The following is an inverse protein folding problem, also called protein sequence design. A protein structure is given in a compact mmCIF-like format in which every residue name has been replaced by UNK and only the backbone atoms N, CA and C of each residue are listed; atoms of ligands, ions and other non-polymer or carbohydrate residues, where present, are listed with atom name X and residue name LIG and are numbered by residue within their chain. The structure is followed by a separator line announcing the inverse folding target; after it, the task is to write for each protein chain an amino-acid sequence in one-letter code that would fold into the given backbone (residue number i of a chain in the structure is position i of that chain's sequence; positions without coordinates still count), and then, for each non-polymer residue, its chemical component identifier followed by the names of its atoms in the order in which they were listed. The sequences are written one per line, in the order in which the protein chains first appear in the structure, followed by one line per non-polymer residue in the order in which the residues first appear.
data_IF_483565909320
#
_entry.id   IF_483565909320
#
_cell.length_a   1.000
_cell.length_b   1.000
_cell.length_c   1.000
_cell.angle_alpha   90.00
_cell.angle_beta   90.00
_cell.angle_gamma   90.00
#
_symmetry.space_group_name_H-M   'P 1'
#
loop_
_entity.id
_entity.type
_entity.pdbx_description
1 polymer ?
#
# COMPACT_ATOMS: atom_id res chain seq x y z
N UNK A 1 3.54 29.49 -30.47
CA UNK A 1 3.02 28.95 -28.67
C UNK A 1 2.22 27.53 -29.00
N UNK A 2 3.19 26.31 -29.14
CA UNK A 2 1.70 25.14 -29.24
C UNK A 2 1.28 24.93 -27.81
N UNK A 3 -0.27 24.64 -27.93
CA UNK A 3 -0.91 24.31 -26.82
C UNK A 3 -0.64 22.96 -27.16
N UNK A 4 0.02 22.38 -26.47
CA UNK A 4 0.12 21.21 -25.77
C UNK A 4 -0.90 20.47 -25.45
N UNK A 5 -1.95 19.96 -26.30
CA UNK A 5 -2.77 19.04 -25.73
C UNK A 5 -2.79 18.48 -24.53
N UNK A 6 -3.37 18.53 -23.08
CA UNK A 6 -2.72 17.80 -22.21
C UNK A 6 -2.94 16.15 -22.44
N UNK A 7 -2.64 15.99 -22.06
CA UNK A 7 -1.92 14.54 -22.59
C UNK A 7 -2.84 13.26 -21.64
N UNK A 8 -4.30 12.68 -22.46
CA UNK A 8 -5.35 12.05 -21.24
C UNK A 8 -4.67 11.59 -20.27
N UNK A 9 -5.65 12.40 -18.98
CA UNK A 9 -4.71 11.94 -17.47
C UNK A 9 -5.02 10.33 -17.69
N UNK A 10 -3.73 9.92 -17.17
CA UNK A 10 -3.51 8.19 -16.64
C UNK A 10 -4.75 8.33 -15.67
N UNK A 11 -5.70 6.65 -16.13
CA UNK A 11 -6.58 6.75 -14.79
C UNK A 11 -6.46 4.93 -15.26
N UNK A 12 -6.43 4.30 -14.54
CA UNK A 12 -6.39 2.37 -14.59
C UNK A 12 -7.83 2.08 -15.28
N UNK A 13 -8.80 3.41 -14.99
CA UNK A 13 -10.52 2.64 -15.70
C UNK A 13 -10.42 1.37 -14.10
N UNK A 14 -12.15 1.42 -14.30
CA UNK A 14 -12.70 0.48 -13.26
C UNK A 14 -12.24 -1.13 -12.85
N UNK A 15 -12.34 -1.57 -14.05
CA UNK A 15 -11.99 -3.24 -13.35
C UNK A 15 -9.95 -3.22 -13.10
N UNK A 16 -9.35 -2.18 -13.98
CA UNK A 16 -7.76 -2.44 -13.47
C UNK A 16 -7.38 -1.75 -11.74
N UNK A 17 -8.62 -0.66 -11.07
CA UNK A 17 -8.53 -0.32 -9.88
C UNK A 17 -9.15 -1.58 -8.94
N UNK A 18 -10.11 -2.06 -9.27
CA UNK A 18 -10.97 -3.19 -8.70
C UNK A 18 -10.04 -4.41 -8.51
N UNK A 19 -8.95 -4.56 -9.28
CA UNK A 19 -8.29 -5.77 -9.11
C UNK A 19 -7.49 -6.21 -7.54
N UNK A 20 -7.04 -5.20 -7.08
CA UNK A 20 -6.37 -6.06 -5.80
C UNK A 20 -7.16 -6.26 -4.80
N UNK A 21 -8.52 -5.40 -4.76
CA UNK A 21 -9.86 -5.79 -4.16
C UNK A 21 -10.36 -7.31 -4.34
N UNK A 22 -10.40 -7.40 -5.74
CA UNK A 22 -11.44 -8.26 -6.28
C UNK A 22 -10.43 -9.63 -6.15
N UNK A 23 -8.86 -9.67 -5.99
CA UNK A 23 -7.97 -10.55 -5.40
C UNK A 23 -8.21 -10.98 -3.92
N UNK A 24 -8.42 -10.20 -2.64
CA UNK A 24 -8.74 -9.97 -1.88
C UNK A 24 -9.88 -10.17 -1.49
N UNK A 25 -11.23 -10.42 -1.84
CA UNK A 25 -12.48 -10.99 -1.99
C UNK A 25 -12.00 -12.28 -2.25
N UNK A 26 -11.82 -12.48 -3.46
CA UNK A 26 -11.56 -13.61 -3.71
C UNK A 26 -10.46 -15.31 -2.70
N UNK A 27 -9.60 -14.43 -2.25
CA UNK A 27 -9.06 -15.09 -0.91
C UNK A 27 -10.09 -15.02 0.20
N UNK A 28 -10.79 -14.38 0.58
CA UNK A 28 -11.66 -14.26 1.52
C UNK A 28 -12.41 -15.49 1.17
N UNK A 29 -13.15 -15.04 -0.04
CA UNK A 29 -14.46 -16.24 -0.70
C UNK A 29 -13.85 -17.71 -0.24
N UNK A 30 -12.39 -18.18 -1.30
CA UNK A 30 -12.15 -19.07 -0.83
C UNK A 30 -11.70 -19.60 1.08
N UNK A 31 -10.96 -18.59 1.42
CA UNK A 31 -11.18 -18.64 3.05
C UNK A 31 -12.42 -19.40 3.87
N UNK A 32 -13.44 -18.88 3.15
CA UNK A 32 -14.61 -18.80 3.87
C UNK A 32 -15.42 -20.49 3.68
N UNK A 33 -15.10 -20.66 2.21
CA UNK A 33 -15.27 -21.95 1.85
C UNK A 33 -14.86 -23.23 2.36
N UNK A 34 -13.48 -22.92 2.81
CA UNK A 34 -12.25 -24.15 3.22
C UNK A 34 -12.35 -24.00 4.63
N UNK A 35 -12.71 -23.17 5.51
CA UNK A 35 -12.57 -22.28 6.74
C UNK A 35 -12.44 -23.74 7.62
N UNK A 36 -13.53 -24.74 7.80
CA UNK A 36 -13.75 -26.03 8.72
C UNK A 36 -12.90 -27.10 8.16
N UNK A 37 -12.17 -27.13 7.27
CA UNK A 37 -11.00 -27.75 6.97
C UNK A 37 -9.62 -27.79 7.41
N UNK A 38 -9.64 -26.46 7.67
CA UNK A 38 -8.62 -25.80 8.26
C UNK A 38 -8.14 -26.61 9.63
N UNK A 39 -6.77 -26.89 9.92
CA UNK A 39 -6.06 -27.37 11.41
C UNK A 39 -6.66 -26.15 12.59
N UNK A 40 -7.11 -26.43 13.56
CA UNK A 40 -7.29 -26.38 14.60
C UNK A 40 -6.80 -24.98 15.15
N UNK A 41 -5.13 -25.34 15.01
CA UNK A 41 -4.39 -24.52 15.56
C UNK A 41 -3.38 -23.99 14.37
N UNK A 42 -3.41 -22.49 14.13
CA UNK A 42 -2.66 -22.23 12.25
C UNK A 42 -1.17 -21.52 12.65
N UNK A 43 -0.35 -21.73 12.51
CA UNK A 43 0.84 -21.09 12.23
C UNK A 43 0.80 -19.71 11.59
N UNK A 44 1.12 -18.78 12.43
CA UNK A 44 1.60 -17.06 12.10
C UNK A 44 2.79 -16.21 11.97
N UNK A 45 3.70 -17.10 13.06
CA UNK A 45 4.56 -17.15 13.55
C UNK A 45 5.81 -18.19 12.96
N UNK A 46 6.92 -17.60 12.09
CA UNK A 46 7.98 -18.29 12.03
C UNK A 46 9.46 -18.10 12.36
N UNK A 47 10.46 -18.86 12.93
CA UNK A 47 11.70 -18.28 13.54
C UNK A 47 12.89 -18.22 12.28
N UNK A 48 13.95 -17.95 12.22
CA UNK A 48 14.44 -17.28 11.25
C UNK A 48 15.34 -19.15 10.48
N UNK A 49 14.70 -20.06 11.26
CA UNK A 49 14.70 -21.71 10.50
C UNK A 49 13.56 -21.48 9.56
N UNK A 50 12.52 -21.28 9.95
CA UNK A 50 11.50 -21.42 8.99
C UNK A 50 10.35 -22.72 9.75
N UNK A 51 10.77 -22.60 10.67
CA UNK A 51 10.04 -23.71 11.58
C UNK A 51 8.76 -22.46 12.66
N UNK A 52 7.65 -23.34 12.33
CA UNK A 52 6.36 -22.44 13.63
C UNK A 52 6.71 -22.40 14.74
N UNK A 53 6.44 -21.08 14.89
CA UNK A 53 6.87 -21.25 17.08
C UNK A 53 5.65 -20.06 17.14
N UNK A 54 5.03 -19.95 16.45
CA UNK A 54 3.91 -18.76 16.68
C UNK A 54 2.76 -19.26 16.71
N UNK A 55 1.39 -20.03 17.30
CA UNK A 55 -0.30 -20.48 16.59
C UNK A 55 -1.26 -19.62 17.22
N UNK A 56 -1.98 -19.29 16.23
CA UNK A 56 -3.51 -19.35 16.74
C UNK A 56 -4.84 -19.93 16.66
N UNK A 57 -5.60 -20.17 17.42
CA UNK A 57 -6.57 -20.46 17.24
C UNK A 57 -7.31 -20.21 15.69
N UNK A 58 -8.18 -21.51 15.58
CA UNK A 58 -9.25 -21.47 14.38
C UNK A 58 -10.05 -20.38 14.02
N UNK A 59 -10.26 -19.03 14.71
CA UNK A 59 -11.39 -18.20 14.96
C UNK A 59 -11.18 -17.21 13.54
N UNK A 60 -12.52 -16.82 12.91
CA UNK A 60 -12.98 -16.57 11.91
C UNK A 60 -12.01 -14.89 11.42
N UNK A 61 -11.71 -14.62 12.11
CA UNK A 61 -11.13 -12.80 12.80
C UNK A 61 -9.42 -13.17 12.85
N UNK A 62 -8.90 -14.33 13.43
CA UNK A 62 -7.40 -14.68 13.46
C UNK A 62 -6.61 -14.78 11.89
N UNK A 63 -7.98 -16.22 11.65
CA UNK A 63 -7.77 -16.29 10.21
C UNK A 63 -8.05 -15.54 9.36
N UNK A 64 -8.15 -14.80 9.09
CA UNK A 64 -8.72 -13.32 8.27
C UNK A 64 -7.74 -12.28 8.10
N UNK A 65 -6.76 -12.09 9.24
CA UNK A 65 -6.49 -10.74 9.52
C UNK A 65 -5.52 -10.49 8.45
N UNK A 66 -4.55 -11.36 8.26
CA UNK A 66 -3.75 -10.49 6.57
C UNK A 66 -4.79 -10.04 5.52
N UNK A 67 -5.42 -10.57 5.08
CA UNK A 67 -6.61 -9.89 4.38
C UNK A 67 -7.06 -9.03 5.11
N UNK A 68 -7.70 -9.15 6.01
CA UNK A 68 -8.31 -7.27 6.63
C UNK A 68 -6.97 -6.58 6.48
N UNK A 69 -5.84 -6.75 6.73
CA UNK A 69 -4.88 -5.74 6.37
C UNK A 69 -4.64 -5.38 4.83
N UNK A 70 -4.60 -6.28 4.49
CA UNK A 70 -4.19 -6.17 3.04
C UNK A 70 -5.54 -4.92 2.43
N UNK A 71 -6.76 -5.13 3.00
CA UNK A 71 -7.96 -4.74 2.45
C UNK A 71 -7.74 -3.25 2.63
N UNK A 72 -7.28 -2.75 4.45
CA UNK A 72 -7.63 -1.61 4.71
C UNK A 72 -5.74 -1.08 4.12
N UNK A 73 -4.72 -1.47 3.71
CA UNK A 73 -3.74 -0.94 2.80
C UNK A 73 -4.32 -0.58 1.72
N UNK A 74 -4.96 -1.81 1.13
CA UNK A 74 -5.36 -0.84 -0.56
C UNK A 74 -6.45 0.22 -0.57
N UNK A 75 -7.52 0.53 0.66
CA UNK A 75 -8.67 1.42 0.54
C UNK A 75 -7.48 2.93 1.32
N UNK A 76 -6.17 2.76 2.03
CA UNK A 76 -5.91 3.58 2.19
C UNK A 76 -4.90 4.28 0.69
N UNK A 77 -4.38 3.37 0.15
CA UNK A 77 -3.62 3.54 -1.31
C UNK A 77 -4.65 4.64 -2.02
N UNK A 78 -5.88 3.85 -2.60
CA UNK A 78 -6.44 4.42 -2.89
C UNK A 78 -7.14 5.63 -3.01
N UNK A 79 -7.27 5.86 -1.66
CA UNK A 79 -7.67 7.01 -0.81
C UNK A 79 -6.47 8.21 -0.99
N UNK A 80 -5.30 7.30 -1.21
CA UNK A 80 -3.83 8.82 -0.67
C UNK A 80 -4.28 9.11 -2.55
N UNK A 81 -4.14 7.92 -3.64
CA UNK A 81 -4.22 8.54 -5.23
C UNK A 81 -5.86 9.38 -5.80
N UNK A 82 -6.57 9.25 -4.94
CA UNK A 82 -7.88 10.05 -4.84
C UNK A 82 -7.89 11.24 -4.49
N UNK A 83 -6.88 11.60 -3.44
CA UNK A 83 -6.41 12.47 -2.80
C UNK A 83 -5.37 13.78 -3.74
N UNK A 84 -4.50 12.77 -4.63
CA UNK A 84 -3.63 13.37 -4.96
C UNK A 84 -4.07 13.85 -6.54
N UNK A 85 -4.79 13.20 -7.19
CA UNK A 85 -5.94 13.47 -8.51
C UNK A 85 -7.03 14.49 -7.96
N UNK A 86 -7.49 14.83 -6.78
CA UNK A 86 -8.14 16.41 -6.47
C UNK A 86 -7.29 17.27 -5.76
N UNK A 87 -6.04 17.05 -5.53
CA UNK A 87 -5.70 17.99 -5.43
C UNK A 87 -4.06 18.48 -5.96
N UNK A 88 -3.83 17.73 -6.77
CA UNK A 88 -2.58 18.06 -7.54
C UNK A 88 -2.92 17.94 -9.24
N UNK A 89 -2.70 19.23 -9.99
CA UNK A 89 -2.77 19.01 -11.24
C UNK A 89 -2.10 18.02 -12.05
N UNK A 90 -2.72 18.13 -13.12
CA UNK A 90 -2.43 16.64 -14.23
C UNK A 90 -1.06 17.13 -14.63
N UNK A 91 -0.20 15.97 -14.97
CA UNK A 91 0.98 15.87 -15.48
C UNK A 91 1.96 14.28 -15.41
N UNK A 92 2.92 13.98 -15.95
CA UNK A 92 3.95 13.11 -15.80
C UNK A 92 3.87 12.65 -14.31
N UNK A 93 4.33 13.44 -13.77
CA UNK A 93 4.16 13.31 -12.55
C UNK A 93 3.26 12.46 -11.50
N UNK A 94 2.50 12.82 -11.72
CA UNK A 94 1.03 12.83 -11.24
C UNK A 94 0.74 11.25 -11.85
N UNK A 95 0.51 11.33 -12.79
CA UNK A 95 0.81 9.71 -13.72
C UNK A 95 1.19 8.60 -13.06
N UNK A 96 2.37 9.25 -13.07
CA UNK A 96 3.58 7.63 -12.63
C UNK A 96 3.53 7.66 -10.94
N UNK A 97 3.46 8.53 -10.52
CA UNK A 97 2.49 8.36 -8.71
C UNK A 97 1.37 7.62 -8.81
N UNK A 98 0.87 7.68 -9.45
CA UNK A 98 -0.86 7.03 -9.14
C UNK A 98 -0.52 5.60 -9.89
N UNK A 99 0.25 5.46 -10.80
CA UNK A 99 0.71 3.87 -11.35
C UNK A 99 1.77 3.27 -10.00
N UNK A 100 2.57 3.67 -9.70
CA UNK A 100 3.21 3.17 -8.83
C UNK A 100 2.06 3.19 -7.05
N UNK A 101 1.35 3.85 -6.82
CA UNK A 101 0.31 3.49 -5.94
C UNK A 101 -0.44 2.15 -5.94
N UNK A 102 -0.89 2.09 -7.41
CA UNK A 102 -1.86 0.88 -8.03
C UNK A 102 -0.54 -0.20 -8.01
N UNK A 103 0.20 -0.41 -8.25
CA UNK A 103 1.17 -1.13 -8.47
C UNK A 103 1.34 -1.36 -6.80
N UNK A 104 1.45 -1.14 -5.88
CA UNK A 104 1.65 -1.01 -4.21
C UNK A 104 0.52 -1.67 -3.40
N UNK A 105 -0.73 -1.32 -4.08
CA UNK A 105 -2.16 -1.85 -3.82
C UNK A 105 -2.16 -3.34 -4.36
N UNK A 106 -1.39 -3.54 -5.64
CA UNK A 106 -1.74 -4.56 -6.05
C UNK A 106 -0.65 -5.99 -5.40
N UNK A 107 0.61 -5.64 -5.12
CA UNK A 107 1.58 -6.14 -4.21
C UNK A 107 1.07 -6.41 -2.74
N UNK A 108 0.05 -5.70 -2.41
CA UNK A 108 0.02 -5.67 -0.71
C UNK A 108 -1.13 -6.50 -0.86
N UNK A 109 -2.42 -6.75 -1.62
CA UNK A 109 -3.30 -7.65 -2.26
C UNK A 109 -2.35 -9.14 -2.13
N UNK A 110 -1.70 -9.40 -3.08
CA UNK A 110 -0.89 -10.30 -3.28
C UNK A 110 0.18 -10.97 -2.10
N UNK A 111 0.65 -9.90 -1.54
CA UNK A 111 1.48 -10.39 -0.26
C UNK A 111 0.66 -10.92 0.85
N UNK A 112 -0.42 -10.69 1.44
CA UNK A 112 -1.31 -10.71 2.30
C UNK A 112 -2.31 -12.18 1.91
N UNK A 113 -2.55 -11.99 0.56
CA UNK A 113 -3.05 -13.43 0.21
C UNK A 113 -2.21 -14.93 0.39
N UNK A 114 -0.55 -14.15 0.31
CA UNK A 114 0.85 -15.60 0.09
C UNK A 114 0.65 -15.57 1.72
N UNK A 115 0.94 -14.63 3.05
CA UNK A 115 0.82 -14.50 4.01
C UNK A 115 -0.41 -15.87 4.54
N UNK A 116 -1.59 -15.47 4.17
CA UNK A 116 -3.05 -16.59 4.30
C UNK A 116 -2.42 -17.38 4.04
N UNK A 117 -1.99 -18.13 2.41
CA UNK A 117 -1.35 -19.03 1.98
C UNK A 117 -0.67 -19.81 2.83
N UNK A 118 0.44 -19.02 3.58
CA UNK A 118 1.76 -19.54 4.31
C UNK A 118 1.11 -20.34 5.23
N UNK A 119 0.43 -19.45 6.20
CA UNK A 119 -0.13 -19.87 7.12
C UNK A 119 -1.85 -20.99 7.28
N UNK A 120 -2.05 -21.12 6.12
CA UNK A 120 -3.11 -22.17 6.03
C UNK A 120 -2.52 -23.62 5.67
N UNK A 121 -1.46 -23.69 5.24
CA UNK A 121 -0.72 -24.68 4.16
C UNK A 121 0.64 -25.33 5.28
N UNK A 122 0.60 -24.61 6.66
CA UNK A 122 1.74 -24.88 7.88
C UNK A 122 2.65 -24.56 7.35
N UNK A 123 3.31 -23.56 6.95
CA UNK A 123 4.61 -23.27 6.68
C UNK A 123 4.82 -23.81 5.26
N UNK A 124 4.00 -24.50 4.33
CA UNK A 124 4.45 -25.27 3.19
C UNK A 124 5.03 -24.39 2.03
N UNK A 125 4.29 -23.44 2.15
CA UNK A 125 4.45 -22.06 0.62
C UNK A 125 5.03 -20.96 1.51
N UNK A 126 5.55 -20.75 2.70
CA UNK A 126 6.59 -20.10 3.56
C UNK A 126 7.71 -19.54 2.38
N UNK A 127 8.59 -20.37 1.93
CA UNK A 127 9.42 -20.09 1.20
C UNK A 127 9.43 -19.40 -0.29
N UNK A 128 8.17 -20.07 -1.11
CA UNK A 128 8.21 -19.39 -2.39
C UNK A 128 7.42 -18.61 -1.94
N UNK A 129 6.62 -17.65 -0.72
CA UNK A 129 6.05 -16.30 -0.58
C UNK A 129 7.13 -15.51 -0.37
N UNK A 130 8.33 -15.70 0.72
CA UNK A 130 8.75 -15.23 0.70
C UNK A 130 9.93 -14.82 -0.90
N UNK A 131 10.11 -15.63 -1.52
CA UNK A 131 10.88 -15.47 -2.66
C UNK A 131 10.01 -14.61 -3.50
N UNK A 132 8.92 -14.81 -3.73
CA UNK A 132 7.53 -14.00 -4.56
C UNK A 132 8.23 -12.55 -4.51
N UNK A 133 7.64 -12.51 -2.70
CA UNK A 133 7.67 -10.99 -2.09
C UNK A 133 8.94 -10.46 -2.71
N UNK A 134 10.27 -10.57 -2.45
CA UNK A 134 11.07 -10.20 -3.04
C UNK A 134 11.79 -9.91 -3.99
N UNK A 135 11.21 -10.91 -5.42
CA UNK A 135 11.02 -10.54 -6.42
C UNK A 135 10.59 -9.23 -6.49
N UNK A 136 9.30 -9.29 -5.97
CA UNK A 136 8.14 -8.52 -6.47
C UNK A 136 8.48 -6.96 -5.45
N UNK A 137 9.26 -7.00 -4.96
CA UNK A 137 9.44 -5.57 -4.21
C UNK A 137 10.61 -5.46 -4.86
N UNK A 138 11.63 -5.97 -5.29
CA UNK A 138 13.29 -5.82 -6.38
C UNK A 138 11.80 -4.85 -7.54
N UNK A 139 11.10 -5.75 -8.32
CA UNK A 139 9.90 -5.34 -9.47
C UNK A 139 9.70 -3.88 -9.24
N UNK A 140 8.90 -3.72 -7.70
CA UNK A 140 8.47 -2.37 -7.80
C UNK A 140 9.54 -1.03 -7.20
N UNK A 141 10.50 -1.27 -6.90
CA UNK A 141 11.74 -0.26 -6.61
C UNK A 141 11.80 -0.16 -8.20
N UNK A 142 12.70 -1.04 -9.01
CA UNK A 142 12.68 -0.96 -10.44
C UNK A 142 12.16 -0.05 -11.60
N UNK A 143 10.30 -0.53 -10.88
CA UNK A 143 9.53 0.43 -11.76
C UNK A 143 9.42 1.99 -11.47
N UNK A 144 9.60 2.12 -9.71
CA UNK A 144 9.45 3.44 -9.69
C UNK A 144 11.11 4.13 -10.02
N UNK A 145 11.84 3.62 -9.61
CA UNK A 145 13.17 4.01 -9.90
C UNK A 145 12.54 4.24 -12.24
N UNK A 146 12.28 3.47 -12.60
CA UNK A 146 11.82 3.86 -13.91
C UNK A 146 11.30 4.25 -14.99
N UNK A 147 9.90 4.67 -13.93
CA UNK A 147 8.77 5.75 -14.33
C UNK A 147 9.16 6.74 -13.80
N UNK A 148 10.36 7.01 -12.72
CA UNK A 148 10.28 8.49 -12.83
C UNK A 148 11.78 9.21 -13.30
N UNK A 149 12.49 8.17 -14.29
CA UNK A 149 13.41 8.72 -14.91
C UNK A 149 13.15 9.37 -16.37
N UNK A 150 13.41 10.68 -16.31
CA UNK A 150 13.00 11.92 -17.71
C UNK A 150 11.84 12.72 -17.08
N UNK A 151 11.41 12.54 -16.10
CA UNK A 151 10.10 13.47 -15.64
C UNK A 151 11.41 14.57 -15.25
N UNK A 152 10.73 15.53 -15.49
CA UNK A 152 11.13 16.92 -15.09
C UNK A 152 11.20 17.22 -13.56
N UNK A 153 11.87 17.81 -12.95
CA UNK A 153 11.85 18.00 -11.32
C UNK A 153 10.87 19.58 -11.50
N UNK A 154 9.63 19.53 -11.05
CA UNK A 154 9.08 20.34 -10.25
C UNK A 154 9.31 21.53 -9.69
N UNK A 155 9.22 22.76 -9.61
CA UNK A 155 10.35 23.65 -9.24
C UNK A 155 9.86 23.21 -7.19
N UNK A 156 11.20 23.66 -6.29
CA UNK A 156 10.71 23.65 -5.43
C UNK A 156 9.81 24.94 -5.12
N UNK A 157 8.50 24.18 -3.98
CA UNK A 157 7.79 25.55 -4.06
C UNK A 157 7.91 26.49 -2.80
N UNK A 158 8.92 25.91 -1.45
CA UNK A 158 9.11 26.81 -0.54
C UNK A 158 9.95 26.44 0.21
N UNK A 159 11.43 26.61 -0.33
CA UNK A 159 12.80 26.33 -0.05
C UNK A 159 13.11 26.53 1.54
N UNK A 160 12.42 26.89 2.53
CA UNK A 160 12.63 27.34 3.77
C UNK A 160 11.56 26.44 4.69
N UNK A 161 10.40 26.00 3.80
CA UNK A 161 9.55 25.19 4.96
C UNK A 161 9.94 24.05 5.00
N UNK A 162 11.22 23.46 4.64
CA UNK A 162 11.68 21.79 4.68
C UNK A 162 12.51 21.77 5.71
N UNK A 163 12.05 20.36 6.48
CA UNK A 163 12.75 20.42 7.73
C UNK A 163 13.33 18.84 7.69
N UNK A 164 14.54 19.34 8.18
CA UNK A 164 15.18 18.06 8.14
C UNK A 164 15.54 17.46 6.76
N UNK A 165 15.10 18.59 5.71
CA UNK A 165 15.48 18.02 4.25
C UNK A 165 14.60 17.08 4.05
N UNK A 166 13.30 16.43 4.68
CA UNK A 166 12.61 15.54 4.04
C UNK A 166 10.98 15.56 4.36
N UNK A 167 10.93 16.59 5.35
CA UNK A 167 9.25 17.05 5.39
C UNK A 167 9.29 18.54 5.08
N UNK A 168 7.82 18.49 4.59
CA UNK A 168 8.03 19.81 4.45
C UNK A 168 6.83 20.18 5.23
N UNK A 169 7.06 21.64 5.95
CA UNK A 169 6.22 22.32 6.50
C UNK A 169 5.38 23.66 6.87
N UNK A 170 4.77 23.60 6.01
CA UNK A 170 4.16 25.35 5.60
C UNK A 170 2.60 25.17 6.25
N UNK A 171 2.35 25.89 6.91
CA UNK A 171 0.75 26.40 7.69
C UNK A 171 0.01 27.50 6.59
N UNK A 172 0.71 27.63 5.73
CA UNK A 172 0.01 29.22 4.82
C UNK A 172 -0.06 28.65 3.67
N UNK A 173 0.67 27.35 3.38
CA UNK A 173 0.30 26.86 1.94
C UNK A 173 -0.46 25.71 2.60
N UNK A 174 -1.66 25.91 1.49
CA UNK A 174 -3.00 24.79 1.48
C UNK A 174 -3.21 23.83 0.89
N UNK A 175 -1.94 23.55 0.43
CA UNK A 175 -1.71 21.88 -0.34
C UNK A 175 -1.51 21.27 0.60
N UNK A 176 -2.35 19.88 0.31
CA UNK A 176 -1.83 18.63 0.53
C UNK A 176 -0.66 18.09 0.49
N UNK A 177 -0.77 17.56 -0.72
CA UNK A 177 0.48 17.15 -1.54
C UNK A 177 1.75 18.10 -1.75
N UNK A 178 2.95 18.19 -1.71
CA UNK A 178 4.28 18.78 -2.45
C UNK A 178 4.55 17.45 -2.82
N UNK A 179 5.68 18.29 -4.05
CA UNK A 179 6.63 17.55 -4.79
C UNK A 179 7.66 17.50 -3.83
N UNK A 180 8.05 16.15 -3.80
CA UNK A 180 9.57 15.79 -3.28
C UNK A 180 10.59 16.69 -3.69
N UNK A 181 11.36 17.49 -2.92
CA UNK A 181 12.79 18.29 -3.30
C UNK A 181 14.00 17.23 -3.72
N UNK A 182 14.25 15.85 -3.33
CA UNK A 182 14.46 15.15 -3.48
C UNK A 182 14.40 13.89 -4.52
N UNK A 183 14.32 13.14 -5.54
CA UNK A 183 13.51 11.69 -5.72
C UNK A 183 12.21 12.32 -6.84
N UNK A 184 11.44 11.36 -7.03
CA UNK A 184 10.29 11.12 -7.54
C UNK A 184 9.06 11.16 -6.51
N UNK A 185 8.09 12.24 -7.34
CA UNK A 185 6.46 12.24 -6.70
C UNK A 185 6.50 12.53 -5.49
N UNK A 186 5.31 12.55 -4.29
CA UNK A 186 4.93 13.93 -3.95
C UNK A 186 4.95 13.27 -2.18
N UNK A 187 5.36 14.39 -1.68
CA UNK A 187 4.81 14.00 -0.28
C UNK A 187 4.24 15.01 0.50
N UNK A 188 3.48 14.82 1.91
CA UNK A 188 2.14 15.83 2.56
C UNK A 188 3.18 16.89 2.86
N UNK A 189 2.26 18.34 3.12
CA UNK A 189 2.65 19.39 3.72
C UNK A 189 2.11 19.04 5.56
N UNK A 190 2.94 18.49 5.94
CA UNK A 190 2.86 18.40 7.53
C UNK A 190 2.40 19.59 8.17
N UNK A 191 2.37 20.62 7.54
CA UNK A 191 1.30 22.46 8.11
C UNK A 191 -0.10 22.02 7.90
N UNK A 192 -0.23 21.24 7.16
CA UNK A 192 -1.81 20.79 7.23
C UNK A 192 -2.37 19.95 7.91
N UNK A 193 -3.62 20.37 8.40
CA UNK A 193 -4.76 19.66 9.44
C UNK A 193 -4.44 18.10 8.51
N UNK A 194 -5.32 18.08 7.00
CA UNK A 194 -5.78 17.10 6.66
C UNK A 194 -4.14 16.00 6.65
N UNK A 195 -3.31 16.79 6.32
CA UNK A 195 -2.22 15.82 6.04
C UNK A 195 -1.61 15.08 7.02
N UNK A 196 -2.28 15.57 8.23
CA UNK A 196 -1.72 15.16 9.44
C UNK A 196 -2.44 13.81 10.23
N UNK A 197 -3.81 14.39 9.69
CA UNK A 197 -5.04 13.41 9.96
C UNK A 197 -4.52 12.11 9.20
N UNK A 198 -4.17 12.40 7.63
CA UNK A 198 -3.98 11.09 6.72
C UNK A 198 -2.96 10.44 7.40
N UNK A 199 -1.84 11.30 7.38
CA UNK A 199 -0.35 10.58 8.46
C UNK A 199 -0.86 9.54 9.48
N UNK A 200 -1.84 9.60 10.30
CA UNK A 200 -1.85 9.58 11.41
C UNK A 200 -2.97 8.38 11.18
N UNK A 201 -3.82 8.35 10.24
CA UNK A 201 -4.63 7.40 9.55
C UNK A 201 -3.86 5.75 9.17
N UNK A 202 -2.70 6.36 8.54
CA UNK A 202 -1.50 5.60 7.75
C UNK A 202 -1.31 4.80 9.10
N UNK A 203 -0.60 5.55 9.74
CA UNK A 203 -0.19 4.42 10.85
C UNK A 203 -1.21 3.71 11.72
N UNK A 204 -1.90 4.18 12.37
CA UNK A 204 -2.93 4.03 13.40
C UNK A 204 -3.38 2.75 12.76
N UNK A 205 -4.48 3.14 11.51
CA UNK A 205 -5.28 2.15 11.15
C UNK A 205 -5.14 0.54 11.02
N UNK A 206 -3.61 0.29 10.14
CA UNK A 206 -3.17 -1.34 9.98
C UNK A 206 -2.86 -1.76 11.51
N UNK A 207 -2.66 -0.72 12.13
CA UNK A 207 -2.17 -1.11 13.91
C UNK A 207 -3.21 -1.58 14.59
N UNK A 208 -4.14 -0.81 14.76
CA UNK A 208 -5.28 -1.40 15.64
C UNK A 208 -6.10 -2.44 14.68
N UNK A 209 -6.40 -2.62 13.40
CA UNK A 209 -6.25 -3.62 12.66
C UNK A 209 -5.69 -5.04 13.01
N UNK A 210 -3.94 -4.99 13.13
CA UNK A 210 -3.30 -5.88 14.11
C UNK A 210 -3.96 -6.55 15.65
N UNK A 211 -3.90 -5.59 16.36
CA UNK A 211 -4.18 -5.32 17.46
C UNK A 211 -5.31 -5.81 17.98
N UNK A 212 -6.53 -5.59 17.12
CA UNK A 212 -8.27 -5.86 17.63
C UNK A 212 -8.11 -7.15 17.23
N UNK A 213 -7.45 -7.99 16.18
CA UNK A 213 -7.15 -9.33 15.77
C UNK A 213 -6.32 -9.92 16.93
N UNK A 214 -5.61 -9.38 17.96
CA UNK A 214 -4.71 -10.13 18.96
C UNK A 214 -5.82 -10.10 19.65
N UNK A 215 -6.78 -9.15 20.08
CA UNK A 215 -7.36 -9.04 21.02
C UNK A 215 -8.40 -9.55 21.20
N UNK A 216 -9.18 -10.22 20.24
CA UNK A 216 -10.00 -11.19 19.46
C UNK A 216 -9.78 -12.82 19.92
N UNK A 217 -8.59 -12.92 20.18
CA UNK A 217 -7.57 -14.50 20.09
C UNK A 217 -8.65 -15.05 20.79
#
# INVERSE_FOLDING_TARGET
MSESSPDPEWSPGLPLQAGPFAILVGAALWLARHFYELPERIPIHWNWRGEADGFVGRSGVSVALPLLIGAAVCLMLAALGSGLRRSVSGGAMRAATLKVLLAGEYFAALICCGVLAASVTSGRLLKPVLWLTFAAVVGLVLLAARTGRGIPREPERNPSAWRAGVFYVDRNDPALFVPKRAGFGYTFNFGHPAALLLTLLTLVVPLAVALGALLLR
#
